data_IF_035913129285
#
_entry.id   IF_035913129285
#
_cell.length_a   1.000
_cell.length_b   1.000
_cell.length_c   1.000
_cell.angle_alpha   90.00
_cell.angle_beta   90.00
_cell.angle_gamma   90.00
#
_symmetry.space_group_name_H-M   'P 1'
#
loop_
_entity.id
_entity.type
_entity.pdbx_description
1 polymer ?
#
# COMPACT_ATOMS: atom_id res chain seq x y z
N UNK A 1 8.16 25.84 18.96
CA UNK A 1 6.47 26.23 20.04
C UNK A 1 6.28 27.30 21.09
N UNK A 2 7.14 28.33 21.48
CA UNK A 2 7.04 29.82 22.02
C UNK A 2 6.13 30.88 21.66
N UNK A 3 6.83 30.84 20.16
CA UNK A 3 5.73 31.81 19.80
C UNK A 3 4.42 31.40 19.32
N UNK A 4 3.83 30.94 19.60
CA UNK A 4 2.61 30.16 19.63
C UNK A 4 1.60 30.36 21.15
N UNK A 5 2.36 30.38 21.97
CA UNK A 5 1.71 30.12 23.63
C UNK A 5 1.35 32.00 23.72
N UNK A 6 2.24 33.30 22.92
CA UNK A 6 2.44 34.59 23.12
C UNK A 6 1.20 35.03 22.34
N UNK A 7 0.44 34.06 21.14
CA UNK A 7 -0.69 34.17 20.35
C UNK A 7 -1.77 34.47 20.79
N UNK A 8 -1.76 33.55 22.33
CA UNK A 8 -2.93 33.01 23.11
C UNK A 8 -3.02 34.41 23.97
N UNK A 9 -2.47 35.73 24.20
CA UNK A 9 -2.34 36.13 25.49
C UNK A 9 -3.37 37.48 25.08
N UNK A 10 -3.60 37.85 23.10
CA UNK A 10 -4.01 38.46 23.02
C UNK A 10 -5.82 38.84 22.40
N UNK A 11 -6.42 39.74 22.69
CA UNK A 11 -7.38 39.92 23.55
C UNK A 11 -8.06 39.56 21.70
N UNK A 12 -7.92 40.47 20.36
CA UNK A 12 -7.96 39.81 19.37
C UNK A 12 -8.12 38.24 18.82
N UNK A 13 -6.99 37.42 19.05
CA UNK A 13 -6.78 36.47 19.05
C UNK A 13 -7.62 35.51 19.72
N UNK A 14 -8.33 36.06 20.56
CA UNK A 14 -9.74 35.02 21.43
C UNK A 14 -10.86 35.47 20.60
N UNK A 15 -10.73 37.09 20.23
CA UNK A 15 -12.55 37.33 19.11
C UNK A 15 -11.84 36.21 17.88
N UNK A 16 -10.83 36.44 17.32
CA UNK A 16 -11.01 35.82 16.09
C UNK A 16 -11.27 34.01 16.52
N UNK A 17 -10.43 33.54 17.48
CA UNK A 17 -10.43 31.96 17.49
C UNK A 17 -12.60 31.96 17.69
N UNK A 18 -13.46 32.69 18.31
CA UNK A 18 -14.99 33.00 19.20
C UNK A 18 -15.64 32.75 17.35
N UNK A 19 -15.28 33.80 16.27
CA UNK A 19 -15.56 34.08 14.83
C UNK A 19 -15.48 32.53 14.32
N UNK A 20 -14.50 32.01 14.57
CA UNK A 20 -13.78 30.97 14.07
C UNK A 20 -15.10 29.99 14.27
N UNK A 21 -14.81 29.86 15.73
CA UNK A 21 -15.63 28.66 16.25
C UNK A 21 -17.15 29.08 15.95
N UNK A 22 -17.34 30.29 16.08
CA UNK A 22 -19.23 30.64 15.51
C UNK A 22 -19.64 30.38 13.99
N UNK A 23 -18.06 30.40 12.95
CA UNK A 23 -18.19 29.82 11.68
C UNK A 23 -18.13 28.42 11.70
N UNK A 24 -17.25 27.58 12.23
CA UNK A 24 -17.84 26.07 12.82
C UNK A 24 -18.94 25.72 13.16
N UNK A 25 -19.78 26.35 14.02
CA UNK A 25 -20.82 25.97 14.46
C UNK A 25 -22.30 26.38 12.51
N UNK A 26 -21.76 27.21 12.37
CA UNK A 26 -22.66 27.76 10.66
C UNK A 26 -22.07 26.05 10.05
N UNK A 27 -20.96 26.11 9.40
CA UNK A 27 -20.43 24.88 8.75
C UNK A 27 -20.66 23.38 9.50
N UNK A 28 -21.43 23.09 10.54
CA UNK A 28 -21.19 21.97 11.32
C UNK A 28 -21.56 20.75 10.43
N UNK A 29 -22.52 20.75 9.20
CA UNK A 29 -22.50 19.41 8.57
C UNK A 29 -21.83 19.39 7.29
N UNK A 30 -21.16 20.05 7.03
CA UNK A 30 -20.05 20.30 5.97
C UNK A 30 -18.19 20.04 6.58
N UNK A 31 -17.99 20.09 7.68
CA UNK A 31 -16.87 19.96 7.64
C UNK A 31 -15.90 18.96 8.58
N UNK A 32 -17.06 18.00 9.01
CA UNK A 32 -16.48 16.37 9.33
C UNK A 32 -16.07 15.93 8.14
N UNK A 33 -16.49 16.26 7.38
CA UNK A 33 -16.75 15.36 5.74
C UNK A 33 -15.29 15.86 4.89
N UNK A 34 -14.80 17.21 5.19
CA UNK A 34 -13.43 17.58 4.64
C UNK A 34 -12.41 17.45 5.54
N UNK A 35 -12.43 17.78 6.70
CA UNK A 35 -11.49 17.08 8.05
C UNK A 35 -11.36 15.69 7.58
N UNK A 36 -12.01 14.65 7.28
CA UNK A 36 -12.16 13.54 6.91
C UNK A 36 -10.94 13.14 5.72
N UNK A 37 -11.57 13.63 4.79
CA UNK A 37 -10.46 13.76 3.03
C UNK A 37 -9.32 13.74 3.71
N UNK A 38 -9.29 15.10 4.19
CA UNK A 38 -7.70 15.71 4.62
C UNK A 38 -6.86 14.81 5.48
N UNK A 39 -7.13 14.01 6.48
CA UNK A 39 -6.92 13.17 6.96
C UNK A 39 -6.41 12.14 6.08
N UNK A 40 -7.23 11.34 5.52
CA UNK A 40 -6.92 10.21 4.38
C UNK A 40 -5.78 11.09 3.42
N UNK A 41 -5.72 11.90 3.14
CA UNK A 41 -4.80 12.15 2.07
C UNK A 41 -3.48 12.37 2.93
N UNK A 42 -3.37 12.83 3.85
CA UNK A 42 -2.57 12.86 4.79
C UNK A 42 -1.52 11.40 4.80
N UNK A 43 -2.86 10.68 5.12
CA UNK A 43 -2.87 8.95 5.74
C UNK A 43 -1.98 8.46 4.59
N UNK A 44 -2.37 8.70 3.45
CA UNK A 44 -1.74 8.20 2.08
C UNK A 44 -0.30 8.83 1.95
N UNK A 45 -0.10 10.17 2.33
CA UNK A 45 0.90 10.90 2.02
C UNK A 45 1.98 9.97 2.73
N UNK A 46 1.93 9.54 4.34
CA UNK A 46 2.69 8.73 5.10
C UNK A 46 2.88 7.95 4.85
N UNK A 47 2.01 6.83 4.32
CA UNK A 47 2.12 5.72 3.43
C UNK A 47 3.56 5.52 2.14
N UNK A 48 3.46 6.60 1.60
CA UNK A 48 3.76 6.54 0.57
C UNK A 48 5.40 7.41 0.73
N UNK A 49 5.70 8.28 1.72
CA UNK A 49 6.68 8.34 2.57
C UNK A 49 7.24 6.91 3.31
N UNK A 50 6.88 6.34 3.67
CA UNK A 50 7.01 5.10 4.54
C UNK A 50 7.76 3.76 3.68
N UNK A 51 6.69 3.64 2.41
CA UNK A 51 6.67 2.62 1.92
C UNK A 51 7.19 2.51 0.56
N UNK A 52 7.49 3.72 -0.07
CA UNK A 52 7.86 4.18 -1.21
C UNK A 52 9.50 4.72 -0.87
N UNK A 53 9.50 5.64 -0.25
CA UNK A 53 10.63 6.78 0.04
C UNK A 53 11.78 6.41 1.61
N UNK A 54 11.25 4.46 1.95
CA UNK A 54 12.00 4.51 3.08
C UNK A 54 12.25 4.79 4.31
N UNK A 55 11.41 6.15 4.60
CA UNK A 55 11.79 7.60 5.73
C UNK A 55 10.64 7.03 6.86
N UNK A 56 11.89 7.44 8.23
CA UNK A 56 11.30 6.69 9.48
C UNK A 56 9.77 7.64 9.45
N UNK A 57 8.79 7.13 9.79
CA UNK A 57 7.40 8.26 10.34
C UNK A 57 7.58 8.04 11.71
N UNK A 58 6.76 9.38 12.31
CA UNK A 58 6.91 8.64 13.93
C UNK A 58 5.36 8.02 14.05
N UNK A 59 4.84 8.26 13.17
CA UNK A 59 3.27 7.46 13.44
C UNK A 59 2.87 6.36 12.40
N UNK A 60 2.17 5.37 12.76
CA UNK A 60 1.55 4.32 12.05
C UNK A 60 0.93 4.64 11.16
N UNK A 61 0.76 4.58 9.42
CA UNK A 61 -0.12 5.44 8.56
C UNK A 61 -1.08 4.61 8.33
N UNK A 62 -1.08 2.92 8.88
CA UNK A 62 -2.32 2.40 8.25
C UNK A 62 -3.22 2.89 9.50
N UNK A 63 -2.76 3.34 10.91
CA UNK A 63 -3.43 3.44 12.16
C UNK A 63 -4.61 4.84 12.07
N UNK A 64 -3.70 6.05 10.83
CA UNK A 64 -4.10 6.80 10.91
C UNK A 64 -5.27 7.23 9.56
N UNK A 65 -5.20 6.28 8.39
CA UNK A 65 -5.71 5.88 7.46
C UNK A 65 -7.17 5.52 8.25
N UNK A 66 -7.08 4.04 9.05
CA UNK A 66 -8.49 3.38 9.95
C UNK A 66 -9.22 4.77 10.37
N UNK A 67 -8.46 5.46 11.23
CA UNK A 67 -9.21 6.75 12.09
C UNK A 67 -9.51 7.77 11.10
N UNK A 68 -9.46 8.05 10.22
CA UNK A 68 -9.77 8.95 9.15
C UNK A 68 -11.07 8.50 8.17
N UNK A 69 -11.45 6.94 8.11
CA UNK A 69 -12.11 6.10 7.49
C UNK A 69 -13.29 6.21 8.40
N UNK A 70 -12.73 5.90 9.82
CA UNK A 70 -14.01 5.35 10.71
C UNK A 70 -14.71 7.14 11.00
N UNK A 71 -14.02 8.33 10.98
CA UNK A 71 -14.55 10.05 11.13
C UNK A 71 -15.50 10.00 9.58
N UNK A 72 -15.25 9.58 8.52
CA UNK A 72 -15.50 9.64 7.40
C UNK A 72 -17.06 9.05 7.14
N UNK A 73 -17.17 7.82 7.66
CA UNK A 73 -18.83 6.96 7.99
C UNK A 73 -19.16 7.44 8.82
N UNK A 74 -18.57 7.62 10.02
CA UNK A 74 -19.82 8.55 11.03
C UNK A 74 -20.10 9.76 10.59
N UNK A 75 -19.63 10.78 9.79
CA UNK A 75 -20.42 11.61 9.04
C UNK A 75 -21.32 11.73 7.72
N UNK A 76 -20.95 10.55 7.16
CA UNK A 76 -21.79 10.16 6.01
C UNK A 76 -23.10 10.48 6.89
N UNK A 77 -23.92 8.93 7.95
CA UNK A 77 -24.54 9.18 8.72
C UNK A 77 -25.30 9.71 9.27
N UNK A 78 -25.13 11.41 9.69
CA UNK A 78 -25.66 12.66 9.95
C UNK A 78 -26.36 12.90 8.45
N UNK A 79 -26.83 12.93 7.56
CA UNK A 79 -27.32 13.52 6.52
C UNK A 79 -28.84 12.62 6.14
N UNK A 80 -29.28 12.09 7.45
CA UNK A 80 -30.44 11.01 6.88
C UNK A 80 -31.70 10.97 7.51
N UNK A 81 -32.00 11.89 8.18
CA UNK A 81 -33.03 11.94 8.96
C UNK A 81 -33.62 13.75 8.96
N UNK A 82 -33.99 13.88 8.07
CA UNK A 82 -35.73 15.33 8.12
C UNK A 82 -35.88 14.97 6.93
N UNK A 83 -36.84 14.99 7.26
CA UNK A 83 -38.03 15.10 6.24
C UNK A 83 -39.26 15.53 7.07
N UNK A 84 -39.78 17.16 7.40
CA UNK A 84 -40.87 17.14 7.71
C UNK A 84 -42.01 16.80 7.12
N UNK A 85 -42.77 16.80 7.72
CA UNK A 85 -44.74 16.77 7.24
C UNK A 85 -45.00 18.26 8.80
N UNK A 86 -45.38 18.85 8.55
CA UNK A 86 -46.40 19.77 9.20
C UNK A 86 -47.32 20.05 8.91
N UNK A 87 -48.51 19.47 10.07
CA UNK A 87 -49.94 20.33 9.72
C UNK A 87 -50.56 20.74 11.01
N UNK A 88 -50.70 22.08 11.25
CA UNK A 88 -51.14 22.60 12.69
C UNK A 88 -52.87 22.19 12.55
N UNK A 89 -52.99 22.83 13.60
CA UNK A 89 -54.29 23.18 14.12
C UNK A 89 -55.49 22.91 14.13
N UNK A 90 -56.31 22.67 15.49
CA UNK A 90 -57.35 23.51 15.67
C UNK A 90 -58.89 22.35 15.98
N UNK A 91 -58.79 21.63 17.12
CA UNK A 91 -59.96 21.47 17.50
C UNK A 91 -61.18 22.82 18.21
N UNK A 92 -61.92 23.14 17.65
CA UNK A 92 -63.27 23.31 17.94
C UNK A 92 -64.54 22.60 18.66
N UNK A 93 -64.83 23.14 19.74
CA UNK A 93 -65.84 22.48 20.88
C UNK A 93 -67.04 22.25 19.68
N UNK A 94 -67.90 21.43 20.49
CA UNK A 94 -69.30 21.17 21.33
C UNK A 94 -70.43 19.92 20.00
N UNK A 95 -70.86 19.24 21.36
CA UNK A 95 -72.24 18.71 21.18
C UNK A 95 -72.71 18.31 20.36
N UNK A 96 -72.76 16.67 20.36
CA UNK A 96 -74.45 16.11 20.74
C UNK A 96 -75.65 16.67 20.25
N UNK A 97 -76.28 15.52 19.05
CA UNK A 97 -77.28 14.22 19.11
C UNK A 97 -78.15 14.14 17.79
N UNK A 98 -78.73 12.64 17.69
CA UNK A 98 -79.49 12.07 17.62
C UNK A 98 -79.61 11.41 16.03
N UNK A 99 -79.52 10.61 15.67
CA UNK A 99 -79.75 8.93 15.39
C UNK A 99 -80.98 9.44 13.83
N UNK A 100 -80.64 8.36 12.92
CA UNK A 100 -81.43 7.73 12.30
C UNK A 100 -81.08 6.37 11.49
N UNK A 101 -82.26 5.31 11.49
CA UNK A 101 -81.50 3.59 11.24
C UNK A 101 -81.54 3.41 9.73
N UNK A 102 -81.62 4.22 8.86
CA UNK A 102 -81.45 3.92 7.07
C UNK A 102 -79.89 3.74 7.05
N UNK A 103 -78.91 3.98 7.76
CA UNK A 103 -77.69 4.20 7.05
C UNK A 103 -76.74 3.08 7.31
N UNK A 104 -77.12 1.97 8.28
CA UNK A 104 -76.21 1.00 8.83
C UNK A 104 -76.28 -0.01 7.84
N UNK A 105 -76.49 -0.51 6.92
CA UNK A 105 -76.79 -1.29 5.82
C UNK A 105 -75.81 -0.56 4.53
N UNK A 106 -75.70 0.72 3.89
CA UNK A 106 -75.00 1.28 3.26
C UNK A 106 -73.59 1.71 4.02
N UNK A 107 -73.55 1.85 4.77
CA UNK A 107 -71.79 1.39 5.45
C UNK A 107 -71.51 0.25 5.85
N UNK A 108 -72.28 -0.73 6.60
CA UNK A 108 -71.65 -2.14 6.60
C UNK A 108 -71.17 -2.71 4.58
N UNK A 109 -71.99 -2.48 3.60
CA UNK A 109 -71.08 -3.32 2.32
C UNK A 109 -70.31 -1.75 1.71
N UNK A 110 -69.85 -1.16 2.27
CA UNK A 110 -69.00 0.05 1.79
C UNK A 110 -67.88 -0.15 2.89
N UNK A 111 -67.83 -0.51 3.77
CA UNK A 111 -66.52 -0.98 4.60
C UNK A 111 -66.38 -1.99 4.58
N UNK A 112 -67.10 -3.08 3.66
CA UNK A 112 -66.65 -4.67 3.31
C UNK A 112 -65.95 -4.44 1.59
N UNK A 113 -66.53 -3.66 1.70
CA UNK A 113 -66.12 -3.53 -0.04
C UNK A 113 -64.30 -2.57 -0.08
N UNK A 114 -64.35 -1.87 0.87
CA UNK A 114 -63.01 -1.28 1.50
C UNK A 114 -62.03 -2.53 1.80
N UNK A 115 -62.51 -2.47 2.67
CA UNK A 115 -61.31 -3.95 3.45
C UNK A 115 -61.39 -4.79 2.21
N UNK A 116 -62.03 -5.48 1.56
CA UNK A 116 -62.05 -6.31 0.38
C UNK A 116 -60.21 -5.87 -0.77
N UNK A 117 -60.79 -4.61 -0.73
CA UNK A 117 -59.45 -3.68 -1.69
C UNK A 117 -58.29 -3.45 -0.93
N UNK A 118 -58.51 -3.38 0.47
CA UNK A 118 -57.09 -2.83 1.15
C UNK A 118 -56.63 -4.31 1.19
N UNK A 119 -56.90 -5.31 1.68
CA UNK A 119 -56.25 -6.48 1.52
C UNK A 119 -55.55 -6.62 0.25
N UNK A 120 -56.66 -6.77 -0.93
CA UNK A 120 -56.02 -7.11 -2.03
C UNK A 120 -54.72 -6.37 -2.88
N UNK A 121 -55.00 -4.28 -2.54
CA UNK A 121 -53.33 -4.16 -2.52
C UNK A 121 -52.80 -4.01 -1.61
N UNK A 122 -52.70 -4.80 -0.10
CA UNK A 122 -51.49 -5.27 0.67
C UNK A 122 -51.29 -6.71 0.27
N UNK A 123 -51.96 -7.49 -0.29
CA UNK A 123 -51.30 -8.67 -1.06
C UNK A 123 -50.13 -8.64 -2.17
N UNK A 124 -50.67 -7.25 -2.97
CA UNK A 124 -50.33 -7.04 -4.18
C UNK A 124 -48.67 -6.46 -3.94
N UNK A 125 -48.99 -5.72 -3.05
CA UNK A 125 -47.63 -5.05 -2.19
C UNK A 125 -46.73 -5.99 -1.80
N UNK A 126 -46.85 -6.68 -1.06
CA UNK A 126 -46.59 -8.25 -0.58
C UNK A 126 -45.43 -9.13 -1.34
N UNK A 127 -46.71 -9.44 -2.28
CA UNK A 127 -45.91 -9.98 -3.59
C UNK A 127 -44.50 -9.48 -4.52
N UNK A 128 -45.22 -7.92 -4.70
CA UNK A 128 -43.86 -7.32 -5.55
C UNK A 128 -43.00 -7.30 -4.78
N UNK A 129 -42.86 -6.77 -3.78
CA UNK A 129 -41.64 -7.04 -2.10
C UNK A 129 -41.21 -8.26 -1.71
N UNK A 130 -41.56 -9.59 -2.28
CA UNK A 130 -40.61 -10.75 -2.20
C UNK A 130 -40.40 -10.75 -3.45
N UNK A 131 -40.87 -10.72 -4.65
CA UNK A 131 -40.23 -10.45 -5.76
C UNK A 131 -39.00 -9.49 -6.22
N UNK A 132 -39.25 -8.82 -5.47
CA UNK A 132 -37.71 -7.55 -5.43
C UNK A 132 -37.19 -8.16 -4.96
N UNK A 133 -36.84 -8.83 -3.38
CA UNK A 133 -36.28 -8.99 -2.30
C UNK A 133 -35.39 -10.18 -3.35
N UNK A 134 -36.39 -11.26 -3.74
CA UNK A 134 -35.47 -12.48 -4.27
C UNK A 134 -34.28 -11.99 -5.31
N UNK A 135 -34.91 -10.96 -6.26
CA UNK A 135 -34.02 -10.59 -7.31
C UNK A 135 -32.98 -10.09 -6.87
N UNK A 136 -32.38 -8.96 -5.82
CA UNK A 136 -31.85 -8.46 -5.18
C UNK A 136 -31.00 -9.49 -4.42
N UNK A 137 -31.44 -10.42 -3.65
CA UNK A 137 -30.48 -11.50 -3.11
C UNK A 137 -29.64 -12.16 -4.77
N UNK A 138 -30.45 -12.41 -5.41
CA UNK A 138 -30.02 -13.26 -6.74
C UNK A 138 -28.94 -12.20 -7.46
N UNK A 139 -28.70 -10.92 -7.20
CA UNK A 139 -27.60 -10.18 -7.69
C UNK A 139 -26.55 -10.36 -6.74
N UNK A 140 -27.20 -9.60 -5.43
CA UNK A 140 -26.04 -9.88 -4.95
C UNK A 140 -25.34 -10.95 -4.79
N UNK A 141 -25.17 -12.48 -4.86
CA UNK A 141 -24.76 -13.84 -5.04
C UNK A 141 -24.00 -13.59 -6.47
N UNK A 142 -24.58 -13.16 -7.31
CA UNK A 142 -23.82 -13.04 -8.44
C UNK A 142 -22.50 -11.82 -8.42
N UNK A 143 -22.40 -10.64 -7.31
CA UNK A 143 -21.51 -9.88 -7.23
C UNK A 143 -20.56 -10.72 -6.38
N UNK A 144 -20.90 -10.87 -5.29
CA UNK A 144 -20.11 -12.01 -4.38
C UNK A 144 -19.13 -13.13 -5.06
N UNK A 145 -20.11 -13.87 -6.09
CA UNK A 145 -19.16 -14.99 -6.47
C UNK A 145 -18.31 -14.23 -7.78
N UNK A 146 -19.02 -13.17 -8.28
CA UNK A 146 -17.22 -12.42 -9.31
C UNK A 146 -16.45 -11.96 -8.63
N UNK A 147 -16.64 -11.31 -7.58
CA UNK A 147 -15.77 -10.74 -6.96
C UNK A 147 -14.70 -12.16 -6.00
N UNK A 148 -14.82 -13.17 -5.66
CA UNK A 148 -14.32 -14.47 -5.33
C UNK A 148 -13.78 -14.93 -6.61
N UNK A 149 -14.24 -14.59 -7.61
CA UNK A 149 -13.43 -15.27 -8.99
C UNK A 149 -12.43 -14.22 -9.08
N UNK A 150 -12.84 -13.02 -9.16
CA UNK A 150 -11.72 -11.94 -9.04
C UNK A 150 -10.26 -12.19 -8.12
N UNK A 151 -10.54 -12.14 -6.94
CA UNK A 151 -9.76 -12.05 -6.08
C UNK A 151 -8.99 -13.42 -6.17
N UNK A 152 -9.27 -14.37 -6.33
CA UNK A 152 -8.86 -16.16 -6.64
C UNK A 152 -7.69 -15.88 -7.93
N UNK A 153 -8.41 -15.41 -8.78
CA UNK A 153 -7.51 -14.95 -10.20
C UNK A 153 -6.29 -13.89 -9.93
N UNK A 154 -6.45 -12.87 -9.20
CA UNK A 154 -5.68 -11.88 -9.08
C UNK A 154 -4.41 -12.56 -7.87
N UNK A 155 -4.53 -13.47 -7.08
CA UNK A 155 -3.66 -14.41 -6.15
C UNK A 155 -2.64 -15.55 -6.68
N UNK A 156 -3.68 -16.05 -7.82
CA UNK A 156 -2.48 -17.18 -8.45
C UNK A 156 -1.86 -15.97 -9.30
N UNK A 157 -2.49 -14.89 -10.52
CA UNK A 157 -1.99 -14.21 -10.68
C UNK A 157 -0.46 -13.91 -10.40
N UNK A 158 -0.05 -13.35 -9.17
CA UNK A 158 0.41 -12.77 -8.07
C UNK A 158 1.83 -13.89 -8.07
N UNK A 159 0.66 -15.50 -7.58
CA UNK A 159 1.50 -16.51 -6.72
C UNK A 159 2.33 -16.87 -7.93
N UNK A 160 1.85 -16.69 -9.58
CA UNK A 160 2.64 -17.38 -10.89
C UNK A 160 3.89 -15.90 -11.12
N UNK A 161 3.31 -15.23 -11.11
CA UNK A 161 4.45 -13.70 -10.89
C UNK A 161 5.71 -13.73 -10.74
N UNK A 162 5.28 -14.08 -8.96
CA UNK A 162 6.54 -14.13 -7.69
C UNK A 162 7.52 -15.98 -8.17
N UNK A 163 6.74 -16.89 -8.30
CA UNK A 163 7.36 -18.37 -8.98
C UNK A 163 8.09 -18.18 -10.32
N UNK A 164 7.67 -17.41 -11.27
CA UNK A 164 8.49 -16.83 -12.26
C UNK A 164 9.40 -15.65 -12.02
N UNK A 165 9.52 -15.16 -11.28
CA UNK A 165 10.68 -13.93 -10.69
C UNK A 165 11.89 -14.93 -9.81
N UNK A 166 11.27 -15.82 -8.83
CA UNK A 166 11.90 -17.04 -8.40
C UNK A 166 12.73 -17.58 -9.02
N UNK A 167 12.17 -18.16 -10.00
CA UNK A 167 13.13 -19.20 -11.37
C UNK A 167 13.73 -18.62 -11.90
N UNK A 168 13.77 -17.13 -12.40
CA UNK A 168 14.44 -16.17 -13.05
C UNK A 168 16.08 -16.02 -12.14
N UNK A 169 15.61 -15.57 -10.79
CA UNK A 169 16.52 -15.36 -9.91
C UNK A 169 17.70 -16.84 -9.59
N UNK A 170 16.56 -17.72 -10.09
CA UNK A 170 17.79 -18.94 -9.79
C UNK A 170 18.49 -19.15 -10.62
N UNK A 171 17.91 -19.11 -12.28
CA UNK A 171 18.71 -19.30 -13.47
C UNK A 171 19.70 -18.20 -13.41
N UNK A 172 19.88 -16.95 -13.05
CA UNK A 172 20.81 -16.13 -12.92
C UNK A 172 21.83 -16.46 -12.02
N UNK A 173 21.27 -17.44 -10.74
CA UNK A 173 22.39 -17.58 -9.98
C UNK A 173 22.95 -19.05 -10.35
N UNK A 174 22.14 -19.90 -11.79
CA UNK A 174 23.08 -21.12 -12.16
C UNK A 174 24.69 -21.08 -12.30
N UNK A 175 25.40 -21.64 -10.98
CA UNK A 175 27.09 -21.81 -11.91
C UNK A 175 27.37 -22.24 -12.87
N UNK A 176 26.63 -23.01 -13.56
CA UNK A 176 27.07 -23.82 -15.03
C UNK A 176 26.66 -22.40 -15.98
N UNK A 177 26.16 -21.42 -15.82
CA UNK A 177 25.93 -20.68 -17.02
C UNK A 177 27.58 -19.38 -16.89
N UNK A 178 28.70 -19.62 -15.87
CA UNK A 178 29.49 -18.60 -15.95
C UNK A 178 30.78 -19.69 -16.02
N UNK A 179 31.39 -19.85 -17.44
CA UNK A 179 32.37 -19.70 -18.04
C UNK A 179 33.65 -19.59 -17.13
N UNK A 180 34.73 -20.39 -16.83
CA UNK A 180 36.28 -20.38 -16.67
C UNK A 180 37.34 -20.02 -17.39
N UNK A 181 37.56 -18.81 -17.49
CA UNK A 181 38.13 -18.26 -18.48
C UNK A 181 39.67 -17.88 -17.99
N UNK A 182 40.85 -18.17 -18.24
CA UNK A 182 42.41 -18.19 -17.98
C UNK A 182 42.51 -16.75 -17.16
N UNK A 183 43.22 -16.51 -16.12
CA UNK A 183 43.62 -15.27 -16.07
C UNK A 183 44.24 -14.34 -16.83
N UNK A 184 45.48 -14.79 -17.95
CA UNK A 184 46.33 -14.22 -18.71
C UNK A 184 45.38 -13.48 -19.87
N UNK A 185 44.31 -14.23 -20.41
CA UNK A 185 43.16 -13.50 -21.09
C UNK A 185 42.54 -12.14 -20.33
N UNK A 186 42.03 -12.16 -18.93
CA UNK A 186 41.19 -11.59 -18.65
C UNK A 186 42.40 -10.19 -17.97
N UNK A 187 43.52 -10.04 -17.60
CA UNK A 187 44.40 -9.12 -17.24
C UNK A 187 45.04 -8.71 -18.78
N UNK A 188 44.79 -9.14 -20.02
CA UNK A 188 45.46 -8.84 -20.86
C UNK A 188 44.22 -7.78 -21.79
N UNK A 189 43.00 -8.73 -21.72
CA UNK A 189 41.63 -8.11 -22.84
C UNK A 189 40.86 -8.25 -22.00
N UNK A 190 40.47 -8.08 -20.16
CA UNK A 190 39.70 -7.69 -19.46
C UNK A 190 38.01 -6.74 -19.90
N UNK A 191 38.71 -5.50 -20.69
CA UNK A 191 38.04 -4.81 -21.82
C UNK A 191 36.82 -5.22 -22.61
N UNK A 192 37.46 -6.10 -22.87
CA UNK A 192 36.79 -6.90 -24.05
C UNK A 192 35.73 -7.91 -23.72
N UNK A 193 35.81 -8.00 -22.77
CA UNK A 193 34.91 -9.58 -21.75
C UNK A 193 34.07 -8.33 -21.02
N UNK A 194 33.92 -6.99 -21.03
CA UNK A 194 32.70 -6.72 -20.24
C UNK A 194 31.34 -6.67 -20.50
N UNK A 195 30.65 -7.26 -18.92
CA UNK A 195 29.29 -7.48 -19.42
C UNK A 195 29.56 -9.06 -19.36
N UNK A 196 30.64 -10.01 -19.70
CA UNK A 196 30.33 -11.54 -19.71
C UNK A 196 30.48 -11.80 -18.53
N UNK A 197 29.87 -13.00 -18.01
CA UNK A 197 30.17 -13.74 -16.64
C UNK A 197 31.52 -14.52 -16.97
N UNK A 198 31.64 -14.90 -15.99
CA UNK A 198 32.69 -15.71 -15.66
C UNK A 198 33.22 -16.13 -13.91
N UNK A 199 33.25 -17.37 -13.96
CA UNK A 199 33.73 -18.04 -12.40
C UNK A 199 35.44 -17.38 -12.04
N UNK A 200 35.62 -17.17 -10.78
CA UNK A 200 36.89 -17.14 -10.73
C UNK A 200 37.23 -17.79 -8.91
N UNK A 201 37.80 -19.04 -8.70
CA UNK A 201 37.98 -19.33 -7.73
C UNK A 201 39.37 -18.88 -7.41
N UNK A 202 39.37 -18.96 -6.02
CA UNK A 202 40.39 -18.02 -5.02
C UNK A 202 40.35 -17.64 -4.08
N UNK A 203 41.82 -16.86 -2.81
CA UNK A 203 42.18 -17.17 -2.02
C UNK A 203 42.08 -15.59 -1.63
N UNK A 204 40.98 -14.89 -0.42
CA UNK A 204 40.85 -13.45 -0.17
C UNK A 204 42.12 -13.26 0.41
N UNK A 205 42.94 -12.15 -0.38
CA UNK A 205 44.02 -11.79 0.59
C UNK A 205 43.74 -9.94 0.66
N UNK A 206 42.92 -9.80 0.67
CA UNK A 206 42.74 -8.46 1.08
C UNK A 206 41.08 -8.14 1.12
N UNK A 207 40.76 -8.01 2.28
CA UNK A 207 38.67 -7.36 2.48
C UNK A 207 38.90 -5.96 2.47
N UNK A 208 38.24 -4.95 2.24
CA UNK A 208 38.08 -3.37 2.47
C UNK A 208 36.34 -3.54 2.30
N UNK A 209 36.48 -3.56 3.67
CA UNK A 209 34.45 -2.67 3.70
C UNK A 209 34.09 -1.57 3.41
N UNK A 210 33.25 -1.19 2.63
CA UNK A 210 33.24 0.05 1.96
C UNK A 210 32.07 1.05 3.28
N UNK A 211 32.64 1.78 4.07
CA UNK A 211 31.82 1.71 5.60
C UNK A 211 30.63 3.02 5.23
N UNK A 212 30.13 3.08 4.11
CA UNK A 212 29.41 3.82 3.70
C UNK A 212 28.11 2.79 3.25
N UNK A 213 28.22 1.92 3.10
CA UNK A 213 26.95 1.15 2.62
C UNK A 213 27.18 0.40 1.19
N UNK A 214 28.01 0.50 0.24
CA UNK A 214 28.28 0.55 -0.74
C UNK A 214 28.86 -1.26 -1.07
N UNK A 215 28.67 -1.91 -0.02
CA UNK A 215 29.36 -3.41 0.28
C UNK A 215 30.85 -3.47 0.43
N UNK A 216 31.23 -4.08 -0.36
CA UNK A 216 32.62 -4.54 -0.03
C UNK A 216 33.78 -4.27 -1.33
N UNK A 217 34.61 -4.26 -1.07
CA UNK A 217 35.93 -4.67 -2.33
C UNK A 217 37.07 -5.76 -1.53
N UNK A 218 37.40 -6.89 -2.73
CA UNK A 218 38.05 -7.72 -2.43
C UNK A 218 39.23 -7.69 -3.13
N UNK A 219 40.32 -8.13 -2.72
CA UNK A 219 41.54 -9.00 -3.77
C UNK A 219 41.45 -10.09 -3.44
N UNK A 220 41.42 -10.61 -4.40
CA UNK A 220 41.34 -12.85 -4.95
C UNK A 220 42.58 -13.43 -5.87
N UNK A 221 43.26 -13.45 -5.05
CA UNK A 221 44.49 -14.03 -5.93
C UNK A 221 43.53 -15.74 -6.06
N UNK A 222 43.91 -16.28 -6.93
CA UNK A 222 43.58 -17.26 -8.24
C UNK A 222 45.38 -18.02 -8.16
N UNK A 223 46.19 -18.30 -7.92
CA UNK A 223 47.31 -18.83 -7.78
C UNK A 223 48.23 -18.54 -6.66
N UNK A 224 48.75 -19.56 -6.58
CA UNK A 224 49.72 -19.07 -5.03
C UNK A 224 50.80 -17.93 -5.12
N UNK A 225 49.72 -16.83 -4.46
CA UNK A 225 51.01 -15.37 -4.55
C UNK A 225 50.43 -14.59 -5.33
N UNK A 226 51.01 -13.78 -5.47
CA UNK A 226 50.14 -12.24 -5.94
C UNK A 226 50.14 -12.07 -7.63
N UNK A 227 50.55 -12.78 -7.93
CA UNK A 227 50.69 -12.55 -9.55
C UNK A 227 49.25 -12.39 -10.50
N UNK A 228 48.46 -13.63 -9.93
CA UNK A 228 47.16 -13.80 -9.94
C UNK A 228 45.94 -13.07 -9.77
N UNK A 229 46.29 -11.51 -9.26
CA UNK A 229 44.78 -10.81 -8.80
C UNK A 229 43.27 -10.73 -9.53
N UNK A 230 42.45 -10.88 -9.01
CA UNK A 230 41.29 -10.15 -9.35
C UNK A 230 40.83 -9.23 -8.95
N UNK A 231 40.83 -8.23 -8.73
CA UNK A 231 39.42 -7.15 -7.78
C UNK A 231 38.18 -7.60 -7.68
N UNK A 232 37.35 -8.21 -6.80
CA UNK A 232 35.92 -8.29 -6.87
C UNK A 232 35.23 -7.12 -5.86
N UNK A 233 34.20 -6.31 -6.94
CA UNK A 233 33.31 -5.88 -5.93
C UNK A 233 32.17 -6.71 -5.57
N UNK A 234 31.31 -6.31 -4.59
CA UNK A 234 30.08 -7.17 -3.96
C UNK A 234 29.37 -5.79 -3.52
N UNK A 235 28.69 -6.12 -4.12
CA UNK A 235 27.66 -4.82 -3.19
C UNK A 235 26.90 -5.73 -1.90
N UNK A 236 26.42 -4.27 -1.15
CA UNK A 236 25.66 -4.55 -0.09
C UNK A 236 24.50 -5.41 0.24
N UNK A 237 23.82 -5.93 -0.76
CA UNK A 237 22.56 -7.00 -0.48
C UNK A 237 23.75 -7.74 -0.95
N UNK A 238 24.50 -8.49 -0.87
CA UNK A 238 25.25 -10.01 -0.88
C UNK A 238 26.23 -9.85 0.18
N UNK A 239 26.95 -8.80 0.30
CA UNK A 239 27.48 -8.50 1.60
C UNK A 239 27.04 -8.44 2.81
N UNK A 240 26.39 -7.95 3.16
CA UNK A 240 25.34 -7.85 4.48
C UNK A 240 24.99 -9.26 4.86
N UNK A 241 24.73 -10.19 4.24
CA UNK A 241 24.24 -11.64 4.47
C UNK A 241 25.41 -12.63 4.50
N UNK A 242 26.53 -12.59 4.28
CA UNK A 242 27.57 -13.18 4.61
C UNK A 242 29.16 -12.49 3.98
N UNK A 243 29.65 -12.53 5.09
CA UNK A 243 30.80 -11.36 4.64
C UNK A 243 31.91 -12.59 4.73
N UNK A 244 33.03 -12.09 3.59
CA UNK A 244 34.01 -12.90 3.94
C UNK A 244 35.28 -12.31 4.49
N UNK A 245 35.72 -12.92 4.86
CA UNK A 245 37.51 -12.64 5.59
C UNK A 245 38.82 -13.00 4.35
N UNK A 246 39.60 -12.33 4.81
CA UNK A 246 40.64 -12.63 4.36
C UNK A 246 40.94 -14.15 4.61
N UNK A 247 42.14 -14.98 3.84
CA UNK A 247 42.48 -16.51 4.06
C UNK A 247 41.04 -17.38 3.55
N UNK A 248 40.25 -16.41 3.18
CA UNK A 248 38.79 -17.41 3.03
C UNK A 248 39.14 -17.83 1.42
N UNK A 249 39.07 -18.95 1.17
CA UNK A 249 39.19 -19.73 -0.25
C UNK A 249 37.92 -19.74 -0.75
N UNK A 250 37.46 -19.54 -1.95
CA UNK A 250 35.86 -18.95 -2.09
C UNK A 250 35.87 -19.25 -3.85
N UNK A 251 34.80 -19.37 -4.08
CA UNK A 251 34.64 -19.14 -5.68
C UNK A 251 33.10 -18.67 -6.22
N UNK A 252 33.52 -17.24 -6.91
CA UNK A 252 32.86 -16.08 -6.99
C UNK A 252 32.34 -15.87 -8.40
N UNK A 253 31.10 -15.92 -8.71
CA UNK A 253 30.29 -15.83 -9.94
C UNK A 253 29.58 -14.12 -9.67
N UNK A 254 30.39 -13.87 -11.23
CA UNK A 254 30.17 -12.69 -11.31
C UNK A 254 30.07 -12.07 -12.88
N UNK A 255 30.14 -10.81 -13.31
CA UNK A 255 30.11 -10.15 -14.36
C UNK A 255 31.61 -9.46 -14.71
N UNK A 256 32.42 -9.73 -15.44
CA UNK A 256 33.62 -8.66 -15.56
C UNK A 256 33.21 -7.57 -16.09
N UNK A 257 34.10 -6.37 -15.21
CA UNK A 257 33.79 -5.13 -15.43
C UNK A 257 34.90 -4.71 -16.38
N UNK A 258 36.24 -4.98 -16.31
CA UNK A 258 36.73 -4.88 -17.18
C UNK A 258 38.04 -4.60 -16.65
N UNK A 259 39.32 -3.94 -16.68
CA UNK A 259 40.49 -3.49 -16.11
C UNK A 259 40.47 -2.40 -15.20
N UNK A 260 40.99 -2.76 -13.98
CA UNK A 260 40.92 -1.40 -12.83
C UNK A 260 42.37 -1.48 -12.57
N UNK A 261 42.86 -0.30 -12.78
CA UNK A 261 43.95 0.59 -12.10
C UNK A 261 44.11 1.29 -10.91
N UNK A 262 44.76 1.17 -10.12
CA UNK A 262 45.10 1.78 -8.66
C UNK A 262 46.17 1.95 -8.01
N UNK A 263 46.60 2.80 -7.70
CA UNK A 263 47.99 3.64 -6.92
C UNK A 263 48.26 2.48 -5.71
N UNK A 264 49.12 1.58 -5.54
CA UNK A 264 49.93 1.00 -4.52
C UNK A 264 50.57 1.78 -3.95
N UNK A 265 50.57 1.58 -2.45
CA UNK A 265 51.05 2.01 -1.30
C UNK A 265 52.96 2.04 -1.73
N UNK A 266 53.19 1.26 -2.55
CA UNK A 266 54.64 2.04 -2.64
C UNK A 266 54.64 2.59 -4.00
N UNK A 267 53.60 3.19 -4.63
CA UNK A 267 53.82 4.15 -5.43
C UNK A 267 53.43 3.88 -6.57
N UNK A 268 53.48 2.98 -7.42
CA UNK A 268 53.27 2.35 -8.51
C UNK A 268 51.76 1.93 -8.79
N UNK A 269 50.88 2.29 -10.12
CA UNK A 269 50.17 1.86 -10.58
C UNK A 269 50.38 0.35 -10.90
N UNK A 270 48.72 -0.67 -10.33
CA UNK A 270 48.74 -1.92 -10.47
C UNK A 270 47.04 -1.76 -11.50
N UNK A 271 47.35 -2.54 -12.32
CA UNK A 271 46.26 -2.72 -13.38
C UNK A 271 45.84 -4.10 -13.34
N UNK A 272 44.58 -4.60 -13.23
CA UNK A 272 43.71 -5.98 -12.35
C UNK A 272 42.89 -6.19 -13.05
N UNK A 273 42.14 -7.20 -13.12
CA UNK A 273 41.19 -7.68 -13.91
C UNK A 273 39.82 -6.84 -12.54
N UNK A 274 38.57 -6.53 -13.21
CA UNK A 274 37.95 -6.49 -11.97
C UNK A 274 36.57 -7.30 -12.45
N UNK A 275 36.16 -7.93 -11.72
CA UNK A 275 34.83 -8.61 -11.48
C UNK A 275 33.77 -8.16 -10.44
N UNK A 276 32.31 -7.70 -10.78
CA UNK A 276 31.40 -7.62 -9.70
C UNK A 276 30.75 -8.59 -9.70
N UNK A 277 30.68 -9.06 -8.25
CA UNK A 277 30.17 -10.23 -7.53
C UNK A 277 28.48 -10.32 -8.15
N UNK A 278 27.69 -11.64 -8.30
CA UNK A 278 26.78 -11.41 -8.34
C UNK A 278 26.14 -12.84 -7.23
N UNK A 279 27.37 -13.50 -7.21
CA UNK A 279 27.36 -14.48 -5.63
C UNK A 279 28.24 -15.06 -5.31
N UNK A 280 28.39 -15.87 -4.14
CA UNK A 280 29.69 -16.86 -3.71
C UNK A 280 28.91 -17.82 -2.91
#
# INVERSE_FOLDING_TARGET
MEKFKSLWATTWFKILAAIVLALISYFSSYFGFLLSVIIIVVAIVFIIMKYAAKKKTPINPITLLIAGIIVFLFSAYGIGTTSSNNSSNGSISTASSKESKEDKEARIKAEAEAKVKLEAEEKEKAEAEKKAKAEQEATDASIAKAEAEKKAAEEKAEAEKKAAEEKKKADEKNPATYPKIAYDEMARNGNNHAGEKIQITGKVIQAMDNSEGDGATLRVATSDGYDDVYMVSIDSSIWDTHRLLEDDIITIYGLVYGLYSYESTLGGNITVPLVVATFY
#
